data_IF_245555456068
#
_entry.id   IF_245555456068
#
_cell.length_a   1.000
_cell.length_b   1.000
_cell.length_c   1.000
_cell.angle_alpha   90.00
_cell.angle_beta   90.00
_cell.angle_gamma   90.00
#
_symmetry.space_group_name_H-M   'P 1'
#
loop_
_entity.id
_entity.type
_entity.pdbx_description
1 polymer ?
#
# COMPACT_ATOMS: atom_id res chain seq x y z
N UNK A 1 17.73 18.82 -40.13
CA UNK A 1 17.22 17.92 -40.53
C UNK A 1 17.42 16.74 -39.84
N UNK A 2 15.79 16.18 -39.31
CA UNK A 2 15.43 14.59 -38.49
C UNK A 2 15.61 15.51 -36.83
N UNK A 3 14.43 15.16 -36.25
CA UNK A 3 14.21 14.91 -35.27
C UNK A 3 14.09 13.17 -34.74
N UNK A 4 14.41 13.06 -33.71
CA UNK A 4 13.25 11.96 -33.00
C UNK A 4 13.86 12.23 -31.43
N UNK A 5 12.47 12.06 -31.20
CA UNK A 5 11.94 12.16 -29.83
C UNK A 5 11.72 11.03 -29.03
N UNK A 6 11.94 10.84 -27.57
CA UNK A 6 11.40 9.56 -26.68
C UNK A 6 11.39 10.02 -25.22
N UNK A 7 10.36 10.19 -24.61
CA UNK A 7 10.09 10.47 -22.89
C UNK A 7 9.71 8.94 -22.61
N UNK A 8 10.07 8.80 -21.21
CA UNK A 8 8.90 8.15 -20.58
C UNK A 8 9.96 8.08 -18.89
N UNK A 9 9.15 8.46 -17.75
CA UNK A 9 9.68 8.61 -16.75
C UNK A 9 9.29 7.34 -15.90
N UNK A 10 10.29 7.04 -15.12
CA UNK A 10 10.58 5.82 -14.27
C UNK A 10 10.28 6.73 -13.04
N UNK A 11 8.57 6.10 -12.34
CA UNK A 11 8.13 6.51 -11.12
C UNK A 11 8.53 5.58 -10.23
N UNK A 12 10.16 5.53 -9.42
CA UNK A 12 10.01 4.57 -8.46
C UNK A 12 9.86 4.42 -7.71
N UNK A 13 9.12 3.58 -6.99
CA UNK A 13 8.69 2.82 -5.46
C UNK A 13 9.25 2.70 -4.53
N UNK A 14 9.62 2.96 -3.34
CA UNK A 14 10.49 2.75 -2.35
C UNK A 14 10.24 2.27 -1.24
N UNK A 15 9.94 0.83 -0.75
CA UNK A 15 9.36 0.65 0.85
C UNK A 15 10.31 0.44 1.82
N UNK A 16 9.78 1.31 2.74
CA UNK A 16 10.30 0.92 4.17
C UNK A 16 9.92 0.67 5.23
N UNK A 17 10.20 -0.55 6.22
CA UNK A 17 9.34 -1.20 7.19
C UNK A 17 9.61 -0.12 8.49
N UNK A 18 8.69 -0.07 9.36
CA UNK A 18 8.99 1.17 10.38
C UNK A 18 9.37 0.81 11.82
N UNK A 19 9.92 -0.60 12.26
CA UNK A 19 10.47 -0.53 13.32
C UNK A 19 11.62 0.63 13.85
N UNK A 20 11.15 1.57 14.38
CA UNK A 20 12.14 2.74 14.83
C UNK A 20 11.94 3.67 15.45
N UNK A 21 10.64 4.08 15.34
CA UNK A 21 9.71 5.92 14.68
C UNK A 21 10.06 6.54 15.76
N UNK A 22 10.88 6.15 17.16
CA UNK A 22 11.34 7.30 17.65
C UNK A 22 12.66 7.52 17.88
N UNK A 23 13.53 7.12 17.10
CA UNK A 23 14.92 7.39 17.03
C UNK A 23 15.40 7.79 15.62
N UNK A 24 15.15 7.49 13.92
CA UNK A 24 15.10 7.29 13.27
C UNK A 24 13.99 8.36 12.50
N UNK A 25 14.39 9.97 12.37
CA UNK A 25 13.59 10.49 12.01
C UNK A 25 14.73 12.13 11.39
N UNK A 26 16.32 11.29 11.46
CA UNK A 26 17.16 12.30 10.65
C UNK A 26 18.23 11.97 9.59
N UNK A 27 17.80 11.06 8.82
CA UNK A 27 18.77 10.87 7.42
C UNK A 27 17.88 10.41 6.06
N UNK A 28 16.34 10.11 6.70
CA UNK A 28 16.10 9.39 5.14
C UNK A 28 14.48 10.88 4.44
N UNK A 29 14.52 12.17 5.80
CA UNK A 29 13.77 13.38 4.80
C UNK A 29 14.33 14.27 4.27
N UNK A 30 15.96 14.14 3.66
CA UNK A 30 16.28 14.68 3.05
C UNK A 30 15.98 14.50 1.25
N UNK A 31 14.88 13.70 0.78
CA UNK A 31 14.59 13.34 -0.61
C UNK A 31 13.55 13.50 -0.59
N UNK A 32 12.60 14.11 0.20
CA UNK A 32 11.04 14.29 0.17
C UNK A 32 10.98 15.86 0.54
N UNK A 33 11.46 16.88 1.41
CA UNK A 33 11.21 17.87 1.66
C UNK A 33 9.89 18.18 2.46
N UNK A 34 9.83 16.84 3.83
CA UNK A 34 8.21 17.58 3.85
C UNK A 34 9.29 18.00 5.55
N UNK A 35 8.76 19.18 5.44
CA UNK A 35 8.82 20.12 6.78
C UNK A 35 9.02 18.74 8.08
N UNK A 36 10.23 19.69 8.62
CA UNK A 36 9.96 18.50 10.45
C UNK A 36 8.94 18.60 10.96
N UNK A 37 8.30 20.36 10.88
CA UNK A 37 7.10 20.90 11.76
C UNK A 37 6.14 19.77 11.33
N UNK A 38 5.67 19.47 10.31
CA UNK A 38 4.43 18.49 9.65
C UNK A 38 4.54 17.15 10.14
N UNK A 39 5.47 16.70 10.64
CA UNK A 39 5.72 15.67 11.64
C UNK A 39 4.76 15.10 12.59
N UNK A 40 5.16 16.06 13.16
CA UNK A 40 3.77 16.37 14.75
C UNK A 40 2.53 16.56 14.09
N UNK A 41 1.76 17.31 13.17
CA UNK A 41 0.70 17.49 12.72
C UNK A 41 -0.10 16.16 12.23
N UNK A 42 1.12 15.08 11.34
CA UNK A 42 0.70 14.07 10.58
C UNK A 42 0.38 13.04 11.72
N UNK A 43 1.13 13.17 13.39
CA UNK A 43 1.05 11.86 13.60
C UNK A 43 -0.12 12.36 14.54
N UNK A 44 -0.65 13.82 14.81
CA UNK A 44 -1.84 14.16 15.63
C UNK A 44 -2.83 13.88 14.79
N UNK A 45 -3.22 13.62 13.32
CA UNK A 45 -4.14 13.32 12.61
C UNK A 45 -4.31 11.63 12.00
N UNK A 46 -3.23 11.13 11.88
CA UNK A 46 -3.27 9.56 12.29
C UNK A 46 -4.19 8.99 13.57
N UNK A 47 -4.17 10.19 14.72
CA UNK A 47 -4.59 9.51 16.43
C UNK A 47 -6.34 9.87 16.03
N UNK A 48 -6.74 10.65 15.11
CA UNK A 48 -8.37 10.99 15.09
C UNK A 48 -8.95 10.11 14.15
N UNK A 49 -8.43 9.01 13.63
CA UNK A 49 -9.19 8.25 12.30
C UNK A 49 -9.98 6.74 13.18
N UNK A 50 -10.33 7.23 14.79
CA UNK A 50 -10.96 6.42 15.35
C UNK A 50 -12.15 5.76 15.07
N UNK A 51 -12.49 4.49 15.26
CA UNK A 51 -13.99 4.18 15.98
C UNK A 51 -13.79 3.84 17.21
N UNK A 52 -14.68 3.89 17.90
CA UNK A 52 -15.03 3.84 19.48
C UNK A 52 -13.75 2.43 19.78
N UNK A 53 -12.91 3.19 20.93
CA UNK A 53 -12.56 1.51 21.57
C UNK A 53 -11.43 1.42 20.68
N UNK A 54 -10.48 1.75 20.15
CA UNK A 54 -8.88 1.70 19.55
C UNK A 54 -8.06 2.48 20.24
N UNK A 55 -7.14 1.65 21.05
CA UNK A 55 -6.23 2.40 22.40
C UNK A 55 -4.95 2.61 21.43
N UNK A 56 -4.68 2.03 20.66
CA UNK A 56 -3.27 2.35 20.04
C UNK A 56 -3.53 1.91 18.21
N UNK A 57 -2.98 3.04 17.91
CA UNK A 57 -3.12 3.35 16.47
C UNK A 57 -1.02 2.92 15.82
N UNK A 58 -0.99 2.31 15.17
CA UNK A 58 0.45 1.66 14.71
C UNK A 58 0.66 1.48 13.34
N UNK A 59 0.65 2.85 13.23
CA UNK A 59 1.05 3.45 11.77
C UNK A 59 2.37 2.40 11.26
N UNK A 60 2.98 1.14 10.37
CA UNK A 60 3.72 0.29 10.12
C UNK A 60 3.85 0.56 8.63
N UNK A 61 2.95 1.18 7.97
CA UNK A 61 3.04 1.32 6.30
C UNK A 61 2.86 2.39 5.72
N UNK A 62 3.51 2.78 4.77
CA UNK A 62 2.53 4.18 4.00
C UNK A 62 2.72 3.88 2.50
N UNK A 63 2.18 4.41 1.91
CA UNK A 63 2.21 4.53 0.32
C UNK A 63 2.14 5.80 0.24
N UNK A 64 2.47 6.72 -1.59
CA UNK A 64 2.41 7.78 -1.82
C UNK A 64 1.98 7.75 -3.23
N UNK A 65 1.03 8.97 -3.57
CA UNK A 65 0.95 8.80 -5.00
C UNK A 65 -0.55 9.87 -4.68
N UNK A 66 -1.05 10.63 -5.79
CA UNK A 66 -2.53 11.55 -6.37
C UNK A 66 -3.40 10.72 -6.53
N UNK A 67 -4.16 10.42 -5.13
CA UNK A 67 -5.51 9.80 -5.03
C UNK A 67 -6.80 10.64 -5.35
N UNK A 68 -6.84 11.85 -5.27
CA UNK A 68 -8.10 12.68 -5.92
C UNK A 68 -7.89 13.61 -7.17
N UNK A 69 -6.88 13.25 -7.53
CA UNK A 69 -6.19 13.88 -9.12
C UNK A 69 -5.72 15.05 -9.25
N UNK A 70 -5.71 16.52 -7.88
CA UNK A 70 -5.01 17.50 -7.81
C UNK A 70 -3.69 17.77 -8.16
N UNK A 71 -3.30 16.66 -8.90
CA UNK A 71 -1.30 16.91 -8.56
C UNK A 71 -0.82 17.18 -7.46
N UNK A 72 -1.17 16.68 -6.32
CA UNK A 72 -0.50 17.13 -5.48
C UNK A 72 -0.27 15.90 -4.79
N UNK A 73 0.80 15.09 -3.91
CA UNK A 73 0.90 13.65 -3.41
C UNK A 73 0.15 13.39 -2.10
N UNK A 74 -0.52 12.60 -2.07
CA UNK A 74 -1.62 12.09 -0.76
C UNK A 74 -0.81 10.72 -0.23
N UNK A 75 -1.35 10.48 0.86
CA UNK A 75 -0.45 9.25 1.58
C UNK A 75 -1.59 8.66 2.34
N UNK A 76 -1.38 7.38 1.83
CA UNK A 76 -2.21 6.17 2.53
C UNK A 76 -1.51 5.64 3.69
N UNK A 77 -1.90 4.91 4.74
CA UNK A 77 -1.17 4.41 5.99
C UNK A 77 -1.97 3.07 6.16
N UNK A 78 -1.42 2.05 6.43
CA UNK A 78 -1.78 1.01 7.14
C UNK A 78 -1.79 1.29 8.74
N UNK A 79 -2.88 0.75 9.39
CA UNK A 79 -2.65 1.08 11.09
C UNK A 79 -2.80 -0.13 11.37
N UNK A 80 -1.74 -0.57 11.90
CA UNK A 80 -1.91 -2.34 12.50
C UNK A 80 -2.30 -2.16 13.43
N UNK A 81 -2.88 -3.11 13.93
CA UNK A 81 -3.81 -3.46 15.41
C UNK A 81 -5.39 -2.53 14.83
N UNK A 82 -5.58 -2.28 13.74
CA UNK A 82 -6.78 -1.72 13.39
C UNK A 82 -7.25 -2.61 12.09
N UNK A 83 -8.75 -2.24 11.81
CA UNK A 83 -9.85 -2.47 10.60
C UNK A 83 -9.94 -1.66 9.96
N UNK A 84 -8.93 -0.72 9.61
CA UNK A 84 -8.91 0.65 8.75
C UNK A 84 -7.42 0.87 7.82
N UNK A 85 -7.79 1.21 6.66
CA UNK A 85 -6.35 2.21 6.11
C UNK A 85 -6.61 3.64 6.39
N UNK A 86 -5.89 4.71 6.93
CA UNK A 86 -6.24 6.13 6.34
C UNK A 86 -5.21 6.57 5.23
N UNK A 87 -6.52 7.62 4.64
CA UNK A 87 -5.67 8.65 3.68
C UNK A 87 -5.41 9.89 4.45
N UNK A 88 -4.86 10.63 4.00
CA UNK A 88 -4.32 12.21 4.26
C UNK A 88 -4.26 12.89 3.04
N UNK A 89 -4.89 13.80 2.03
CA UNK A 89 -4.82 14.72 1.05
C UNK A 89 -3.62 15.60 1.23
N UNK A 90 -2.84 15.91 0.19
CA UNK A 90 -1.79 16.76 0.26
C UNK A 90 -2.57 18.29 -0.02
N UNK A 91 -2.23 18.88 0.41
CA UNK A 91 -2.79 20.65 0.67
C UNK A 91 -2.10 21.76 0.57
N UNK A 92 -2.55 22.84 -0.10
CA UNK A 92 -1.45 23.65 -0.30
C UNK A 92 -0.71 24.09 1.00
N UNK A 93 0.57 24.62 1.09
CA UNK A 93 1.67 24.59 1.91
C UNK A 93 1.86 23.32 2.91
N UNK A 94 2.27 22.61 2.24
CA UNK A 94 2.72 21.47 2.56
C UNK A 94 2.30 20.62 3.59
N UNK A 95 0.93 21.01 3.62
CA UNK A 95 0.01 20.62 5.18
C UNK A 95 -1.01 19.38 4.52
N UNK A 96 -1.56 18.69 5.42
CA UNK A 96 -2.37 17.25 5.34
C UNK A 96 -3.88 17.30 5.28
N UNK A 97 -4.87 16.94 4.99
CA UNK A 97 -6.15 16.94 5.08
C UNK A 97 -6.42 15.50 5.52
N UNK A 98 -6.73 15.33 6.54
CA UNK A 98 -7.25 13.82 6.60
C UNK A 98 -8.62 13.50 5.76
N UNK A 99 -8.54 12.34 5.30
CA UNK A 99 -9.42 11.87 4.10
C UNK A 99 -10.48 11.20 4.99
N UNK A 100 -11.52 10.11 4.81
CA UNK A 100 -12.01 9.47 5.55
C UNK A 100 -11.74 7.82 5.94
N UNK A 101 -11.62 7.07 6.73
CA UNK A 101 -10.69 6.11 6.83
C UNK A 101 -11.94 4.99 6.02
N UNK A 102 -10.78 4.07 5.44
CA UNK A 102 -11.54 2.68 4.67
C UNK A 102 -11.10 2.04 5.69
N UNK A 103 -12.69 1.33 5.90
CA UNK A 103 -12.69 0.22 6.70
C UNK A 103 -12.30 -1.39 5.93
N UNK A 104 -11.26 -2.28 5.87
CA UNK A 104 -10.51 -3.12 5.47
C UNK A 104 -11.24 -4.79 5.64
N UNK A 105 -12.29 -4.83 6.67
CA UNK A 105 -12.92 -5.81 7.32
C UNK A 105 -12.35 -5.99 8.88
N UNK A 106 -13.48 -6.35 9.30
CA UNK A 106 -13.57 -6.81 10.52
C UNK A 106 -11.96 -7.70 11.23
N UNK A 107 -11.01 -7.28 11.81
CA UNK A 107 -9.78 -7.90 12.45
C UNK A 107 -8.92 -8.32 11.59
N UNK A 108 -8.96 -7.29 10.24
CA UNK A 108 -7.96 -7.41 9.21
C UNK A 108 -6.58 -7.85 9.34
N UNK A 109 -5.94 -6.16 9.94
CA UNK A 109 -4.75 -6.49 10.68
C UNK A 109 -3.72 -5.58 9.48
N UNK A 110 -3.95 -4.68 8.55
CA UNK A 110 -3.07 -4.48 7.12
C UNK A 110 -1.88 -4.31 7.91
N UNK A 111 -1.32 -5.32 6.89
CA UNK A 111 0.58 -5.19 7.22
C UNK A 111 1.19 -4.78 6.36
N UNK A 112 0.87 -4.61 5.01
CA UNK A 112 1.30 -3.49 4.00
C UNK A 112 0.73 -3.32 2.96
N UNK A 113 0.63 -2.03 2.43
CA UNK A 113 0.08 -1.69 1.18
C UNK A 113 1.03 -1.38 0.10
N UNK A 114 0.39 -1.59 -1.29
CA UNK A 114 1.11 -0.78 -2.59
C UNK A 114 0.06 -0.47 -3.57
N UNK A 115 -0.12 0.21 -4.16
CA UNK A 115 -0.64 0.75 -4.62
C UNK A 115 -0.21 1.53 -6.46
N UNK A 116 -1.27 0.94 -7.35
CA UNK A 116 -1.50 0.83 -8.59
C UNK A 116 -2.45 1.33 -9.59
N UNK A 117 -2.63 1.18 -10.70
CA UNK A 117 -3.70 1.43 -11.80
C UNK A 117 -3.73 -0.23 -11.94
N UNK A 118 -4.53 -0.91 -10.73
CA UNK A 118 -5.59 -2.32 -11.06
C UNK A 118 -5.74 -2.69 -12.34
N UNK A 119 -7.36 -2.07 -12.95
CA UNK A 119 -8.28 -2.29 -13.66
C UNK A 119 -8.22 -0.87 -14.28
N UNK A 120 -7.33 -0.76 -15.13
CA UNK A 120 -6.62 0.11 -16.48
C UNK A 120 -7.83 1.54 -16.53
N UNK A 121 -7.97 2.08 -15.26
CA UNK A 121 -9.07 2.90 -15.27
C UNK A 121 -8.69 4.52 -15.28
N UNK A 122 -7.46 4.26 -14.93
CA UNK A 122 -6.42 5.44 -14.94
C UNK A 122 -6.49 5.84 -13.20
N UNK A 123 -6.93 5.41 -12.62
CA UNK A 123 -7.19 5.87 -11.22
C UNK A 123 -5.94 5.24 -10.14
N UNK A 124 -5.62 5.54 -9.23
CA UNK A 124 -4.71 4.72 -8.06
C UNK A 124 -5.72 4.02 -7.23
N UNK A 125 -5.51 2.76 -7.12
CA UNK A 125 -5.93 1.66 -6.54
C UNK A 125 -4.76 1.43 -5.78
N UNK A 126 -5.60 0.91 -4.62
CA UNK A 126 -4.67 0.29 -3.40
C UNK A 126 -4.56 -1.55 -3.34
N UNK A 127 -3.67 -2.13 -2.97
CA UNK A 127 -3.66 -3.36 -2.87
C UNK A 127 -3.07 -3.72 -1.30
N UNK A 128 -3.82 -4.33 -0.49
CA UNK A 128 -3.48 -4.54 0.60
C UNK A 128 -3.33 -6.08 1.43
N UNK A 129 -2.64 -6.44 2.65
CA UNK A 129 -2.30 -7.27 3.26
C UNK A 129 -3.37 -7.71 4.65
N UNK A 130 -4.12 -8.64 4.97
CA UNK A 130 -4.42 -8.89 5.74
C UNK A 130 -3.98 -10.34 6.86
N UNK A 131 -3.54 -9.70 7.81
CA UNK A 131 -2.51 -10.50 8.44
C UNK A 131 -3.12 -11.70 9.16
N UNK A 132 -4.24 -10.98 10.05
CA UNK A 132 -5.25 -12.11 10.83
C UNK A 132 -6.52 -12.64 10.06
N UNK A 133 -6.70 -12.38 8.99
CA UNK A 133 -7.63 -12.59 8.57
C UNK A 133 -6.82 -13.91 6.20
N UNK A 134 -6.08 -14.13 6.53
CA UNK A 134 -5.37 -14.94 5.92
C UNK A 134 -5.24 -14.05 4.44
N UNK A 135 -5.29 -12.88 4.39
CA UNK A 135 -5.95 -12.58 2.70
C UNK A 135 -5.30 -11.01 2.03
N UNK A 136 -5.58 -10.85 0.95
CA UNK A 136 -5.08 -9.77 0.27
C UNK A 136 -6.21 -8.86 -0.22
N UNK A 137 -6.77 -7.35 -0.24
CA UNK A 137 -7.87 -6.72 -0.60
C UNK A 137 -7.09 -5.73 -1.54
N UNK A 138 -7.60 -5.53 -2.97
CA UNK A 138 -8.01 -4.92 -4.06
C UNK A 138 -8.45 -3.97 -3.40
N UNK A 139 -8.66 -2.51 -3.68
CA UNK A 139 -9.74 -1.46 -3.13
C UNK A 139 -9.34 -0.33 -3.93
N UNK A 140 -10.78 -0.18 -5.05
CA UNK A 140 -10.42 0.29 -6.21
C UNK A 140 -10.95 1.55 -6.03
N UNK A 141 -10.18 3.00 -6.33
CA UNK A 141 -10.08 4.15 -6.77
C UNK A 141 -11.41 4.36 -7.33
N UNK A 142 -11.55 5.53 -6.20
CA UNK A 142 -12.97 6.37 -7.11
C UNK A 142 -11.96 7.65 -8.09
N UNK A 143 -10.56 8.15 -8.07
CA UNK A 143 -9.65 8.96 -8.49
C UNK A 143 -10.18 10.21 -7.54
N UNK A 144 -11.33 10.47 -6.30
CA UNK A 144 -11.77 11.71 -6.02
C UNK A 144 -11.52 11.43 -4.50
N UNK A 145 -10.35 10.58 -4.04
CA UNK A 145 -9.60 10.41 -2.56
C UNK A 145 -10.53 9.53 -2.13
N UNK A 146 -11.86 8.61 -2.81
CA UNK A 146 -12.68 7.92 -2.28
C UNK A 146 -12.10 6.41 -3.14
N UNK A 147 -12.69 5.28 -2.03
CA UNK A 147 -12.92 4.22 -2.50
C UNK A 147 -14.24 3.43 -2.85
N UNK A 148 -14.18 2.48 -4.24
CA UNK A 148 -15.59 2.04 -4.91
C UNK A 148 -16.47 1.39 -4.43
N UNK A 149 -15.19 0.20 -4.12
CA UNK A 149 -15.41 -1.13 -4.24
C UNK A 149 -13.87 -1.96 -3.49
N UNK A 150 -14.26 -2.98 -3.17
CA UNK A 150 -13.22 -3.97 -3.04
C UNK A 150 -13.58 -5.46 -3.33
N UNK A 151 -12.11 -6.23 -3.62
CA UNK A 151 -12.08 -7.57 -4.09
C UNK A 151 -11.17 -8.10 -3.24
N UNK A 152 -11.53 -9.31 -2.02
CA UNK A 152 -10.62 -10.27 -1.56
C UNK A 152 -10.42 -12.19 -2.13
N UNK A 153 -9.22 -11.72 -1.81
CA UNK A 153 -8.71 -13.15 -2.27
C UNK A 153 -7.81 -13.92 -0.85
N UNK A 154 -7.92 -14.99 -0.86
CA UNK A 154 -7.62 -15.86 0.05
C UNK A 154 -5.54 -16.05 -0.22
N UNK A 155 -5.09 -15.76 0.70
CA UNK A 155 -3.63 -16.37 0.23
C UNK A 155 -3.30 -17.68 1.05
N UNK A 156 -4.95 -18.61 1.72
CA UNK A 156 -3.91 -19.97 2.16
C UNK A 156 -4.42 -19.55 3.66
N UNK A 157 -4.62 -20.93 4.34
CA UNK A 157 -4.71 -20.96 5.99
C UNK A 157 -3.44 -20.81 6.04
N UNK A 158 -3.79 -19.90 7.69
CA UNK A 158 -2.43 -19.49 8.39
C UNK A 158 -1.53 -18.78 7.66
N UNK A 159 -1.71 -18.17 6.21
CA UNK A 159 -0.48 -17.68 5.42
C UNK A 159 -0.06 -16.54 6.46
N UNK A 160 -0.44 -15.58 7.35
CA UNK A 160 -0.19 -14.37 7.54
C UNK A 160 0.91 -13.41 6.91
N UNK A 161 -0.08 -13.20 6.04
CA UNK A 161 0.61 -12.07 4.84
C UNK A 161 1.13 -11.23 5.12
N UNK A 162 2.48 -10.33 5.60
CA UNK A 162 3.27 -9.71 5.77
C UNK A 162 3.57 -8.48 4.78
N UNK A 163 4.05 -9.04 3.61
CA UNK A 163 4.29 -7.83 2.23
C UNK A 163 3.51 -8.41 1.20
N UNK A 164 3.64 -7.15 0.54
CA UNK A 164 3.22 -7.09 -0.90
C UNK A 164 3.74 -6.35 -1.88
N UNK A 165 4.43 -7.01 -3.27
CA UNK A 165 4.97 -6.22 -4.23
C UNK A 165 3.63 -6.19 -5.83
N UNK A 166 4.21 -4.99 -6.76
CA UNK A 166 3.25 -4.47 -7.29
C UNK A 166 4.65 -4.73 -8.61
N UNK A 167 3.59 -5.14 -9.66
CA UNK A 167 4.58 -4.75 -11.23
C UNK A 167 4.03 -5.78 -12.05
N UNK A 168 4.48 -5.50 -13.36
CA UNK A 168 4.24 -6.17 -14.44
C UNK A 168 5.19 -8.05 -14.67
N UNK A 169 4.54 -9.08 -14.15
CA UNK A 169 5.61 -9.95 -14.03
C UNK A 169 5.68 -11.05 -15.68
N UNK A 170 4.74 -10.49 -16.29
CA UNK A 170 4.70 -11.63 -17.15
C UNK A 170 4.73 -11.34 -18.63
N UNK A 171 4.71 -9.38 -18.82
CA UNK A 171 4.95 -8.87 -19.58
C UNK A 171 3.74 -8.72 -20.49
N UNK A 172 2.74 -8.81 -20.14
CA UNK A 172 1.12 -8.28 -20.48
C UNK A 172 0.87 -6.59 -19.98
N UNK A 173 1.56 -6.00 -19.47
CA UNK A 173 1.37 -4.51 -19.61
C UNK A 173 -0.09 -4.51 -18.42
N UNK A 174 -0.24 -5.56 -17.70
CA UNK A 174 -0.84 -5.08 -16.55
C UNK A 174 -0.36 -5.11 -15.40
N UNK A 175 -0.93 -4.93 -14.39
CA UNK A 175 -0.06 -4.89 -12.71
C UNK A 175 -0.08 -5.87 -12.15
N UNK A 176 0.29 -7.16 -11.90
CA UNK A 176 0.28 -8.25 -11.11
C UNK A 176 0.48 -7.75 -9.38
N UNK A 177 0.75 -8.30 -8.87
CA UNK A 177 1.35 -8.93 -7.19
C UNK A 177 1.92 -9.93 -7.14
N UNK A 178 2.61 -9.75 -6.31
CA UNK A 178 3.45 -11.36 -5.18
C UNK A 178 2.98 -10.44 -3.60
N UNK A 179 2.59 -11.57 -3.12
CA UNK A 179 2.34 -11.41 -1.40
C UNK A 179 3.36 -12.79 -1.04
N UNK A 180 3.91 -11.67 0.15
CA UNK A 180 4.90 -12.92 1.46
C UNK A 180 4.20 -13.12 2.11
N UNK A 181 4.10 -14.60 2.40
CA UNK A 181 2.98 -15.15 3.43
C UNK A 181 4.16 -15.67 4.80
N UNK A 182 4.39 -15.22 5.72
CA UNK A 182 5.22 -15.51 6.74
C UNK A 182 4.88 -16.79 7.72
N UNK A 183 3.38 -16.96 7.85
CA UNK A 183 3.15 -18.21 8.26
C UNK A 183 3.14 -19.57 7.77
N UNK A 184 3.19 -19.76 6.49
CA UNK A 184 3.71 -21.03 5.69
C UNK A 184 4.79 -21.16 5.26
N UNK A 185 5.79 -19.95 4.74
CA UNK A 185 7.01 -19.85 4.28
C UNK A 185 6.54 -19.88 2.50
N UNK A 186 6.08 -19.01 2.11
CA UNK A 186 5.76 -19.48 0.54
C UNK A 186 5.93 -17.46 0.15
N UNK A 187 5.57 -17.73 -0.92
CA UNK A 187 5.44 -16.85 -1.78
C UNK A 187 4.03 -16.70 -2.50
N UNK A 188 2.89 -16.29 -2.80
CA UNK A 188 1.86 -16.40 -3.43
C UNK A 188 1.93 -15.61 -5.11
N UNK A 189 2.09 -15.47 -6.10
CA UNK A 189 1.71 -15.16 -7.36
C UNK A 189 0.45 -15.10 -7.70
N UNK A 190 -0.23 -13.74 -8.05
CA UNK A 190 -1.61 -12.90 -8.41
C UNK A 190 -1.14 -12.60 -9.81
N UNK A 191 -1.62 -13.00 -10.65
CA UNK A 191 -1.66 -12.64 -12.26
C UNK A 191 -3.19 -12.00 -12.39
N UNK A 192 -2.72 -11.06 -12.99
CA UNK A 192 -3.74 -10.02 -13.54
C UNK A 192 -4.45 -10.38 -14.86
N UNK A 193 -5.75 -10.15 -14.72
CA UNK A 193 -6.86 -10.45 -15.87
C UNK A 193 -7.06 -9.14 -16.54
N UNK A 194 -6.42 -7.72 -16.51
CA UNK A 194 -6.83 -6.36 -16.67
C UNK A 194 -7.69 -5.79 -16.62
N UNK A 195 -8.99 -6.39 -15.48
CA UNK A 195 -10.17 -5.89 -15.84
C UNK A 195 -10.65 -5.72 -14.00
N UNK A 196 -9.17 -5.43 -13.10
CA UNK A 196 -9.16 -5.44 -11.31
C UNK A 196 -9.52 -6.77 -10.76
N UNK A 197 -9.29 -7.99 -11.66
CA UNK A 197 -9.78 -9.28 -11.53
C UNK A 197 -8.09 -10.00 -11.52
N UNK A 198 -7.97 -11.11 -10.69
CA UNK A 198 -6.87 -11.55 -10.32
C UNK A 198 -6.71 -13.49 -10.99
N UNK A 199 -5.94 -14.17 -11.27
CA UNK A 199 -6.33 -15.58 -11.54
C UNK A 199 -6.12 -15.59 -10.23
N UNK A 200 -6.34 -17.24 -9.86
CA UNK A 200 -5.94 -18.50 -9.06
C UNK A 200 -4.25 -17.71 -8.63
N UNK A 201 -4.12 -18.03 -7.46
CA UNK A 201 -2.28 -17.68 -6.67
C UNK A 201 -1.65 -19.04 -7.28
N UNK A 202 -0.61 -18.62 -7.61
CA UNK A 202 0.77 -19.47 -7.48
C UNK A 202 1.45 -19.51 -6.66
N UNK A 203 1.24 -20.65 -5.91
CA UNK A 203 2.55 -20.63 -4.87
C UNK A 203 3.58 -21.40 -4.75
N UNK A 204 4.86 -20.55 -4.56
CA UNK A 204 5.97 -20.86 -4.00
C UNK A 204 6.29 -21.05 -3.13
N UNK A 205 6.80 -22.43 -2.37
CA UNK A 205 7.96 -22.37 -1.05
C UNK A 205 8.90 -21.64 -1.25
N UNK A 206 8.99 -20.94 0.08
CA UNK A 206 10.93 -20.00 0.23
C UNK A 206 11.79 -21.18 0.87
N UNK A 207 11.45 -22.26 1.35
CA UNK A 207 12.38 -22.91 2.29
C UNK A 207 11.97 -23.05 3.49
N UNK A 208 12.08 -23.66 4.14
CA UNK A 208 12.04 -23.98 6.01
C UNK A 208 13.03 -22.95 6.59
N UNK A 209 12.77 -22.14 7.64
CA UNK A 209 13.31 -20.93 7.93
C UNK A 209 13.35 -19.76 7.02
N UNK A 210 12.63 -19.26 5.87
CA UNK A 210 12.74 -17.95 5.59
C UNK A 210 11.80 -16.53 6.01
N UNK A 211 12.00 -15.74 7.03
CA UNK A 211 11.24 -14.48 7.48
C UNK A 211 11.70 -13.92 6.43
N UNK A 212 10.28 -14.22 5.03
CA UNK A 212 9.80 -13.09 4.72
C UNK A 212 9.44 -11.48 4.80
N UNK A 213 10.42 -10.71 5.16
CA UNK A 213 10.12 -9.20 5.21
C UNK A 213 9.90 -8.11 4.46
N UNK A 214 10.15 -8.31 3.56
CA UNK A 214 9.41 -7.83 2.05
C UNK A 214 9.77 -7.93 0.95
N UNK A 215 8.78 -8.31 -0.17
CA UNK A 215 8.66 -8.19 -1.75
C UNK A 215 8.97 -6.85 -2.03
N UNK A 216 9.70 -6.72 -3.40
CA UNK A 216 10.19 -4.96 -3.61
C UNK A 216 10.37 -5.49 -5.46
N UNK A 217 9.77 -4.95 -5.55
CA UNK A 217 9.80 -4.22 -7.25
C UNK A 217 11.08 -3.43 -7.67
N UNK A 218 12.24 -3.64 -8.53
CA UNK A 218 13.30 -2.98 -8.96
C UNK A 218 12.94 -1.88 -9.91
#
# INVERSE_FOLDING_TARGET
>A
MQVLNYRQSSLRYKYISMEGLSKVLCPSLLQLNIDIRNIHTLCANIASINSPGITSIEPIFLAVGDFNNDKRLDIIIANFGTDNIGMFFGYANEGFLNAPAYSTGSSSQVTSIAVGDFNNDTRLDVVITNNATNNVKIIFGSGYGTFLYDITYSTGNASQPCSVSVADLNNDNQLDFVVANSGINTISIFLSNGSGTFSNQITYSTGVHSHQYSVSSL
#
